data_IF_015393656655
#
_entry.id   IF_015393656655
#
_cell.length_a   1.000
_cell.length_b   1.000
_cell.length_c   1.000
_cell.angle_alpha   90.00
_cell.angle_beta   90.00
_cell.angle_gamma   90.00
#
_symmetry.space_group_name_H-M   'P 1'
#
loop_
_entity.id
_entity.type
_entity.pdbx_description
1 polymer ?
#
# COMPACT_ATOMS: atom_id res chain seq x y z
N UNK A 1 35.66 -2.55 29.81
CA UNK A 1 36.97 -3.42 29.22
C UNK A 1 36.20 -4.81 28.74
N UNK A 2 34.81 -4.85 28.44
CA UNK A 2 34.58 -6.08 27.44
C UNK A 2 34.12 -5.70 26.23
N UNK A 3 34.60 -4.77 25.44
CA UNK A 3 34.57 -4.60 24.34
C UNK A 3 35.95 -4.59 23.16
N UNK A 4 37.01 -5.33 23.92
CA UNK A 4 38.24 -5.31 23.47
C UNK A 4 38.47 -6.82 22.91
N UNK A 5 37.67 -7.91 23.75
CA UNK A 5 37.54 -9.42 23.14
C UNK A 5 37.17 -9.19 22.20
N UNK A 6 36.30 -9.18 21.74
CA UNK A 6 35.06 -10.05 20.74
C UNK A 6 35.07 -9.23 19.38
N UNK A 7 36.30 -7.96 19.57
CA UNK A 7 37.34 -7.37 18.18
C UNK A 7 38.22 -8.50 17.85
N UNK A 8 39.15 -9.00 18.78
CA UNK A 8 40.26 -10.35 18.92
C UNK A 8 39.41 -11.43 18.22
N UNK A 9 38.58 -12.13 18.48
CA UNK A 9 38.43 -13.13 18.41
C UNK A 9 37.43 -13.24 16.79
N UNK A 10 37.30 -12.33 16.22
CA UNK A 10 36.63 -12.10 14.67
C UNK A 10 38.31 -11.62 13.87
N UNK A 11 39.23 -11.37 14.44
CA UNK A 11 40.34 -11.33 14.19
C UNK A 11 41.29 -12.76 13.57
N UNK A 12 40.98 -13.46 14.25
CA UNK A 12 41.60 -14.71 14.29
C UNK A 12 40.64 -15.72 13.56
N UNK A 13 39.57 -15.71 13.39
CA UNK A 13 38.16 -16.41 12.30
C UNK A 13 38.94 -16.07 10.78
N UNK A 14 39.21 -14.99 10.84
CA UNK A 14 39.56 -14.28 9.00
C UNK A 14 41.00 -14.75 8.93
N UNK A 15 41.85 -15.51 9.95
CA UNK A 15 43.50 -14.95 8.98
C UNK A 15 43.31 -16.76 9.20
N UNK A 16 42.38 -17.70 9.89
CA UNK A 16 42.55 -19.36 9.18
C UNK A 16 42.06 -19.36 8.37
N UNK A 17 41.22 -18.34 7.38
CA UNK A 17 40.82 -18.97 6.19
C UNK A 17 42.21 -18.66 4.66
N UNK A 18 43.06 -17.97 5.33
CA UNK A 18 44.41 -17.56 4.59
C UNK A 18 45.10 -18.45 4.51
N UNK A 19 45.18 -19.22 4.47
CA UNK A 19 46.60 -20.97 4.08
C UNK A 19 47.44 -20.08 4.74
N UNK A 20 48.19 -20.96 5.93
CA UNK A 20 49.26 -21.41 6.26
C UNK A 20 50.52 -19.92 7.34
N UNK A 21 50.28 -19.33 7.87
CA UNK A 21 50.68 -18.15 8.35
C UNK A 21 50.95 -18.53 10.08
N UNK A 22 52.50 -19.02 10.72
CA UNK A 22 52.32 -19.07 12.22
C UNK A 22 52.17 -17.65 12.36
N UNK A 23 51.45 -17.28 13.06
CA UNK A 23 51.58 -15.88 13.61
C UNK A 23 52.33 -16.26 15.33
N UNK A 24 53.12 -15.66 14.95
CA UNK A 24 54.38 -15.24 16.26
C UNK A 24 53.79 -13.88 17.08
N UNK A 25 53.86 -13.82 17.97
CA UNK A 25 53.14 -12.46 19.10
C UNK A 25 53.66 -11.52 18.85
N UNK A 26 54.20 -10.94 17.59
CA UNK A 26 54.42 -9.50 17.36
C UNK A 26 53.88 -8.46 16.91
N UNK A 27 53.30 -7.49 17.67
CA UNK A 27 52.45 -6.23 17.47
C UNK A 27 52.69 -5.91 15.65
N UNK A 28 51.64 -6.49 14.82
CA UNK A 28 51.15 -6.12 13.48
C UNK A 28 51.07 -4.52 13.62
N UNK A 29 51.88 -3.50 12.48
CA UNK A 29 51.67 -2.44 12.30
C UNK A 29 51.15 -2.50 11.51
N UNK A 30 49.73 -2.42 10.98
CA UNK A 30 49.30 -2.09 10.10
C UNK A 30 49.34 -0.70 9.53
N UNK A 31 49.85 -0.66 8.34
CA UNK A 31 49.58 0.68 7.51
C UNK A 31 48.40 1.08 6.96
N UNK A 32 48.40 1.79 6.74
CA UNK A 32 47.14 2.81 6.07
C UNK A 32 46.52 2.24 4.75
N UNK A 33 47.68 1.66 3.75
CA UNK A 33 47.41 0.78 2.60
C UNK A 33 46.64 -0.56 3.10
N UNK A 34 46.68 -1.10 4.30
CA UNK A 34 46.29 -2.75 4.82
C UNK A 34 44.78 -2.22 5.02
N UNK A 35 44.71 -1.29 6.06
CA UNK A 35 43.63 -0.92 6.45
C UNK A 35 43.14 -0.44 5.61
N UNK A 36 43.04 0.70 4.55
CA UNK A 36 42.05 0.63 3.68
C UNK A 36 41.52 -0.74 2.60
N UNK A 37 42.86 -2.07 2.41
CA UNK A 37 42.33 -3.23 1.72
C UNK A 37 41.22 -3.84 2.69
N UNK A 38 41.89 -3.66 3.92
CA UNK A 38 40.99 -4.87 5.05
C UNK A 38 39.28 -4.08 4.89
N UNK A 39 39.30 -3.05 5.01
CA UNK A 39 37.68 -2.15 4.48
C UNK A 39 37.43 -2.62 3.46
N UNK A 40 38.28 -2.22 2.10
CA UNK A 40 37.48 -2.68 1.03
C UNK A 40 36.78 -4.47 0.66
N UNK A 41 38.09 -4.89 1.60
CA UNK A 41 37.23 -6.84 1.89
C UNK A 41 35.95 -6.99 2.41
N UNK A 42 36.01 -5.86 4.00
CA UNK A 42 34.86 -6.08 4.76
C UNK A 42 33.95 -6.01 4.00
N UNK A 43 33.85 -4.45 3.23
CA UNK A 43 32.84 -3.99 2.40
C UNK A 43 32.42 -4.72 1.63
N UNK A 44 33.27 -5.65 0.82
CA UNK A 44 33.06 -6.72 -0.32
C UNK A 44 31.95 -7.90 -0.15
N UNK A 45 32.38 -8.35 1.46
CA UNK A 45 32.34 -9.57 2.23
C UNK A 45 30.56 -9.08 3.08
N UNK A 46 30.22 -8.00 3.30
CA UNK A 46 29.36 -7.47 4.33
C UNK A 46 27.99 -7.35 2.96
N UNK A 47 28.36 -6.82 1.27
CA UNK A 47 27.79 -7.01 0.37
C UNK A 47 27.36 -8.54 -0.12
N UNK A 48 28.30 -9.03 -0.13
CA UNK A 48 28.12 -10.37 -1.03
C UNK A 48 27.14 -11.36 0.39
N UNK A 49 27.43 -11.19 1.42
CA UNK A 49 26.59 -12.36 2.38
C UNK A 49 25.23 -11.61 2.46
N UNK A 50 24.95 -9.70 2.06
CA UNK A 50 23.55 -9.32 2.42
C UNK A 50 22.81 -9.67 0.66
N UNK A 51 23.45 -10.13 -0.55
CA UNK A 51 23.14 -10.64 -1.24
C UNK A 51 22.69 -12.10 -1.49
N UNK A 52 23.82 -13.16 -0.45
CA UNK A 52 23.22 -14.27 -0.24
C UNK A 52 22.07 -14.84 0.93
N UNK A 53 21.83 -13.18 1.64
CA UNK A 53 20.40 -13.27 3.02
C UNK A 53 19.07 -13.37 2.03
N UNK A 54 19.67 -12.71 1.01
CA UNK A 54 18.44 -12.22 0.24
C UNK A 54 17.35 -13.33 -0.28
N UNK A 55 16.64 -12.67 -1.38
CA UNK A 55 15.43 -13.48 -2.24
C UNK A 55 16.85 -14.09 -3.43
N UNK A 56 16.87 -15.01 -3.45
CA UNK A 56 17.37 -15.87 -4.81
C UNK A 56 16.86 -15.72 -5.99
N UNK A 57 17.06 -15.19 -6.71
CA UNK A 57 16.30 -15.12 -8.20
C UNK A 57 16.35 -16.38 -9.14
N UNK A 58 15.14 -17.02 -9.43
CA UNK A 58 15.29 -17.83 -10.62
C UNK A 58 16.51 -17.60 -11.81
N UNK A 59 17.14 -18.04 -12.61
CA UNK A 59 17.83 -17.97 -13.67
C UNK A 59 17.48 -18.50 -14.79
N UNK A 60 16.11 -18.43 -15.52
CA UNK A 60 15.87 -18.96 -16.50
C UNK A 60 14.41 -18.29 -17.31
N UNK A 61 13.98 -19.07 -18.30
CA UNK A 61 12.59 -18.39 -19.04
C UNK A 61 11.58 -18.67 -17.95
N UNK A 62 10.41 -18.08 -18.47
CA UNK A 62 8.91 -18.41 -17.83
C UNK A 62 8.45 -19.98 -17.68
N UNK A 63 9.05 -20.00 -18.56
CA UNK A 63 8.63 -21.91 -18.94
C UNK A 63 9.56 -22.40 -18.25
N UNK A 64 10.45 -22.15 -17.37
CA UNK A 64 11.38 -23.07 -16.84
C UNK A 64 11.14 -22.93 -15.21
N UNK A 65 10.47 -21.84 -14.45
CA UNK A 65 10.38 -21.44 -13.71
C UNK A 65 9.15 -21.74 -13.26
N UNK A 66 8.30 -22.17 -14.53
CA UNK A 66 6.82 -22.64 -14.36
C UNK A 66 7.06 -24.55 -13.94
N UNK A 67 7.83 -24.64 -14.93
CA UNK A 67 8.51 -26.57 -14.77
C UNK A 67 8.98 -26.79 -13.03
N UNK A 68 9.89 -25.57 -13.36
CA UNK A 68 10.58 -25.76 -11.73
C UNK A 68 9.46 -25.84 -10.05
N UNK A 69 8.60 -25.25 -10.58
CA UNK A 69 7.30 -24.84 -9.60
C UNK A 69 6.18 -26.07 -9.10
N UNK A 70 6.18 -26.38 -10.96
CA UNK A 70 5.42 -27.97 -10.64
C UNK A 70 6.22 -29.05 -9.98
N UNK A 71 7.59 -29.00 -10.01
CA UNK A 71 8.76 -30.09 -10.23
C UNK A 71 8.78 -29.91 -8.30
N UNK A 72 8.76 -28.82 -7.80
CA UNK A 72 9.19 -28.70 -5.94
C UNK A 72 7.83 -28.14 -5.64
N UNK A 73 6.92 -28.20 -6.65
CA UNK A 73 5.06 -27.58 -5.46
C UNK A 73 5.54 -26.70 -5.00
N UNK A 74 6.27 -25.92 -5.35
CA UNK A 74 6.22 -24.19 -4.97
C UNK A 74 5.30 -23.56 -5.63
N UNK A 75 4.96 -22.22 -4.64
CA UNK A 75 3.95 -21.29 -5.06
C UNK A 75 5.31 -20.37 -6.35
N UNK A 76 4.86 -19.57 -7.17
CA UNK A 76 5.97 -18.88 -7.68
C UNK A 76 5.56 -17.08 -7.34
N UNK A 77 6.74 -16.65 -6.82
CA UNK A 77 6.72 -15.55 -6.83
C UNK A 77 7.28 -14.33 -7.77
N UNK A 78 6.69 -13.32 -8.57
CA UNK A 78 7.33 -12.33 -9.66
C UNK A 78 7.31 -11.18 -9.08
N UNK A 79 8.45 -10.47 -9.62
CA UNK A 79 8.75 -9.30 -9.42
C UNK A 79 8.48 -8.71 -10.70
N UNK A 80 7.83 -7.94 -10.83
CA UNK A 80 7.06 -7.37 -12.14
C UNK A 80 8.05 -6.05 -12.03
N UNK A 81 9.16 -5.28 -12.84
CA UNK A 81 10.29 -4.02 -13.28
C UNK A 81 9.48 -3.74 -14.15
N UNK A 82 10.67 -2.54 -14.61
CA UNK A 82 11.50 -1.71 -15.47
C UNK A 82 12.67 -1.53 -15.05
N UNK A 83 13.27 -1.34 -16.24
CA UNK A 83 14.81 -0.47 -15.88
C UNK A 83 14.85 0.91 -15.08
N UNK A 84 13.73 1.74 -15.42
CA UNK A 84 13.47 2.66 -15.06
C UNK A 84 12.54 3.33 -14.00
N UNK A 85 12.35 2.00 -13.18
CA UNK A 85 11.37 2.45 -12.54
C UNK A 85 12.30 2.78 -10.56
N UNK A 86 11.87 3.60 -10.08
CA UNK A 86 12.81 3.76 -9.03
C UNK A 86 12.12 3.46 -8.04
N UNK A 87 10.96 2.86 -7.70
CA UNK A 87 10.96 2.48 -6.48
C UNK A 87 10.72 0.66 -6.29
N UNK A 88 11.10 0.16 -7.82
CA UNK A 88 11.58 -1.12 -8.02
C UNK A 88 12.89 -1.44 -7.66
N UNK A 89 14.02 -0.46 -8.22
CA UNK A 89 15.40 -0.70 -7.33
C UNK A 89 15.27 -0.19 -6.14
N UNK A 90 14.64 0.76 -5.19
CA UNK A 90 14.27 0.97 -3.47
C UNK A 90 14.18 -0.76 -3.38
N UNK A 91 13.01 -1.37 -3.74
CA UNK A 91 12.66 -2.08 -3.10
C UNK A 91 13.64 -3.52 -3.34
N UNK A 92 13.63 -3.93 -4.53
CA UNK A 92 15.41 -4.65 -4.47
C UNK A 92 16.22 -4.28 -3.64
N UNK A 93 16.50 -3.30 -3.67
CA UNK A 93 17.73 -3.24 -2.51
C UNK A 93 17.55 -3.07 -1.09
N UNK A 94 16.47 -2.75 -0.34
CA UNK A 94 15.90 -2.54 0.69
C UNK A 94 15.11 -3.14 1.08
N UNK A 95 14.25 -4.09 0.71
CA UNK A 95 13.42 -5.22 0.87
C UNK A 95 13.81 -6.64 0.81
N UNK A 96 14.61 -6.57 -0.81
CA UNK A 96 14.69 -8.36 -1.32
C UNK A 96 15.84 -8.63 -0.84
N UNK A 97 16.81 -7.58 -0.24
CA UNK A 97 17.90 -8.35 0.48
C UNK A 97 18.23 -8.84 1.95
N UNK A 98 17.18 -8.56 2.99
CA UNK A 98 16.82 -8.60 4.22
C UNK A 98 16.83 -10.28 3.75
N UNK A 99 17.73 -10.42 5.14
CA UNK A 99 17.51 -11.82 5.32
C UNK A 99 16.16 -12.66 5.60
N UNK A 100 15.23 -11.98 6.61
CA UNK A 100 14.24 -12.50 7.06
C UNK A 100 13.09 -12.84 5.96
N UNK A 101 13.29 -11.82 4.72
CA UNK A 101 12.49 -12.04 3.43
C UNK A 101 13.32 -13.09 2.69
N UNK A 102 14.66 -13.25 2.12
CA UNK A 102 15.24 -14.10 1.91
C UNK A 102 14.90 -15.65 2.56
N UNK A 103 15.13 -15.80 3.74
CA UNK A 103 14.71 -16.86 4.42
C UNK A 103 13.20 -17.30 4.03
N UNK A 104 12.61 -16.50 4.45
CA UNK A 104 11.18 -17.13 3.77
C UNK A 104 10.45 -17.17 2.52
N UNK A 105 11.19 -16.40 1.47
CA UNK A 105 10.66 -16.60 0.17
C UNK A 105 11.35 -17.62 -0.68
N UNK A 106 12.62 -18.24 -0.04
CA UNK A 106 13.33 -19.02 -0.88
C UNK A 106 13.23 -20.15 -0.70
N UNK A 107 12.39 -20.68 0.41
CA UNK A 107 11.75 -21.90 1.14
C UNK A 107 10.65 -21.93 0.67
N UNK A 108 9.74 -20.88 0.28
CA UNK A 108 8.78 -21.19 -0.29
C UNK A 108 8.25 -20.96 -1.51
N UNK A 109 9.21 -20.17 -2.01
CA UNK A 109 8.50 -19.81 -3.73
C UNK A 109 9.51 -20.16 -4.61
N UNK A 110 9.21 -20.15 -5.85
CA UNK A 110 10.22 -19.77 -6.90
C UNK A 110 10.21 -18.55 -7.58
N UNK A 111 11.01 -17.79 -6.97
CA UNK A 111 11.01 -16.44 -6.88
C UNK A 111 11.38 -15.83 -8.54
N UNK A 112 11.00 -15.55 -8.90
CA UNK A 112 10.90 -15.00 -10.58
C UNK A 112 11.00 -12.74 -10.57
N UNK A 113 12.28 -12.80 -11.17
CA UNK A 113 12.42 -11.40 -12.03
C UNK A 113 12.15 -11.13 -13.21
N UNK A 114 11.12 -10.40 -13.79
CA UNK A 114 10.63 -10.20 -14.92
C UNK A 114 10.64 -8.60 -15.47
N UNK A 115 11.38 -8.20 -16.44
CA UNK A 115 11.46 -7.10 -16.98
C UNK A 115 10.22 -6.69 -18.27
N UNK A 116 8.65 -5.66 -17.27
CA UNK A 116 8.25 -5.40 -18.34
C UNK A 116 7.93 -4.85 -19.45
N UNK A 117 9.28 -4.42 -19.30
CA UNK A 117 9.95 -3.11 -20.87
C UNK A 117 10.08 -3.65 -22.09
N UNK A 118 10.91 -4.91 -21.74
CA UNK A 118 11.19 -5.73 -22.32
C UNK A 118 11.01 -7.43 -22.80
N UNK A 119 11.65 -7.74 -24.14
CA UNK A 119 11.23 -9.10 -24.68
C UNK A 119 9.76 -9.76 -23.52
N UNK A 120 9.92 -10.74 -23.22
CA UNK A 120 8.35 -12.20 -22.90
C UNK A 120 7.83 -10.92 -21.72
N UNK A 121 8.29 -10.42 -21.26
CA UNK A 121 7.74 -9.50 -19.85
C UNK A 121 6.81 -8.92 -20.11
N UNK A 122 7.14 -7.77 -22.08
CA UNK A 122 6.04 -7.23 -22.10
C UNK A 122 4.61 -7.56 -22.36
N UNK A 123 4.80 -8.77 -23.20
CA UNK A 123 3.91 -9.31 -23.47
C UNK A 123 2.71 -9.98 -22.53
N UNK A 124 2.96 -10.92 -21.86
CA UNK A 124 3.16 -11.67 -20.46
C UNK A 124 2.52 -10.28 -19.57
N UNK A 125 3.47 -9.41 -19.19
CA UNK A 125 2.55 -8.24 -18.27
C UNK A 125 1.46 -7.79 -18.82
N UNK A 126 0.79 -7.56 -20.26
CA UNK A 126 -0.47 -6.91 -20.63
C UNK A 126 -1.38 -8.44 -20.57
N UNK A 127 -1.35 -9.64 -20.12
CA UNK A 127 -1.88 -10.64 -20.06
C UNK A 127 -2.07 -10.66 -18.65
N UNK A 128 -1.24 -10.59 -17.64
CA UNK A 128 -1.51 -10.16 -16.67
C UNK A 128 -1.92 -8.69 -15.37
N UNK A 129 -2.56 -8.35 -16.76
CA UNK A 129 -2.81 -7.03 -16.36
C UNK A 129 -2.03 -6.02 -15.23
N UNK A 130 -0.59 -6.05 -15.66
CA UNK A 130 0.18 -5.22 -14.99
C UNK A 130 0.82 -3.99 -15.53
N UNK A 131 -0.24 -2.78 -15.13
CA UNK A 131 0.11 -1.38 -15.73
C UNK A 131 0.41 -0.40 -14.95
N UNK A 132 1.39 -0.76 -13.60
CA UNK A 132 2.20 -0.19 -12.85
C UNK A 132 2.99 -0.61 -11.87
N UNK A 133 4.49 -0.45 -11.72
CA UNK A 133 5.15 -0.80 -11.29
C UNK A 133 6.28 -0.55 -10.07
N UNK A 134 6.63 -0.84 -8.73
CA UNK A 134 6.65 -2.62 -9.14
C UNK A 134 5.11 -3.32 -8.89
N UNK A 135 4.85 -4.30 -9.66
CA UNK A 135 3.53 -5.26 -9.41
C UNK A 135 4.41 -6.55 -9.12
N UNK A 136 4.00 -7.00 -7.73
CA UNK A 136 4.30 -8.32 -7.45
C UNK A 136 3.19 -9.24 -7.54
N UNK A 137 3.52 -10.55 -8.38
CA UNK A 137 2.21 -11.21 -8.45
C UNK A 137 2.65 -12.67 -7.88
N UNK A 138 1.90 -13.22 -7.28
CA UNK A 138 1.83 -14.95 -6.94
C UNK A 138 1.33 -15.55 -8.21
N UNK A 139 1.69 -17.07 -8.45
CA UNK A 139 1.03 -17.87 -9.07
C UNK A 139 1.02 -19.05 -8.32
N UNK A 140 -0.08 -20.11 -8.58
CA UNK A 140 0.10 -21.15 -8.43
C UNK A 140 0.80 -22.21 -9.60
N UNK A 141 1.13 -23.38 -9.26
CA UNK A 141 1.73 -24.06 -10.16
C UNK A 141 1.39 -24.58 -11.74
N UNK A 142 0.40 -23.97 -11.78
CA UNK A 142 -0.08 -24.10 -13.09
C UNK A 142 -0.56 -22.74 -14.11
N UNK A 143 0.45 -21.85 -13.25
CA UNK A 143 0.38 -20.26 -13.90
C UNK A 143 -0.58 -19.51 -13.91
N UNK A 144 -1.30 -19.71 -12.64
CA UNK A 144 -2.29 -18.52 -12.78
C UNK A 144 -2.17 -17.77 -11.31
N UNK A 145 -2.56 -16.31 -11.42
CA UNK A 145 -2.17 -15.74 -10.84
C UNK A 145 -3.39 -15.60 -9.73
N UNK A 146 -2.79 -15.87 -8.54
CA UNK A 146 -3.49 -16.33 -6.67
C UNK A 146 -3.57 -15.39 -5.95
N UNK A 147 -2.64 -14.22 -6.36
CA UNK A 147 -2.29 -12.92 -5.49
C UNK A 147 -1.34 -11.93 -6.46
N UNK A 148 -1.91 -10.76 -5.63
CA UNK A 148 -1.38 -9.25 -6.31
C UNK A 148 -0.91 -8.25 -5.46
N UNK A 149 0.50 -7.58 -5.51
CA UNK A 149 0.50 -6.50 -4.53
C UNK A 149 0.81 -5.17 -5.97
N UNK A 150 0.50 -4.17 -5.65
CA UNK A 150 0.70 -3.07 -7.06
C UNK A 150 1.73 -1.85 -5.72
N UNK A 151 2.74 -1.61 -6.43
CA UNK A 151 3.31 -1.17 -5.44
C UNK A 151 4.68 -1.68 -5.10
N UNK A 152 5.48 -0.60 -3.62
CA UNK A 152 6.72 -0.90 -3.18
C UNK A 152 5.91 -1.18 -1.82
N UNK A 153 5.55 -2.73 -0.95
CA UNK A 153 5.49 -3.12 -0.18
C UNK A 153 6.58 -2.90 1.04
N UNK A 154 6.24 -2.49 2.36
CA UNK A 154 7.55 -2.75 3.50
C UNK A 154 7.61 -4.42 3.72
N UNK A 155 8.71 -4.42 4.67
CA UNK A 155 9.06 -5.73 5.28
C UNK A 155 7.95 -6.53 5.85
N UNK A 156 7.02 -5.88 6.50
CA UNK A 156 6.13 -6.79 7.25
C UNK A 156 4.72 -7.02 5.76
N UNK A 157 4.72 -5.87 5.42
CA UNK A 157 3.44 -6.41 4.14
C UNK A 157 3.85 -7.49 3.71
N UNK A 158 5.13 -7.49 2.58
CA UNK A 158 5.47 -8.64 1.87
C UNK A 158 5.91 -9.72 2.29
N UNK A 159 5.75 -10.21 3.51
CA UNK A 159 5.67 -11.14 3.99
C UNK A 159 4.48 -11.97 4.43
N UNK A 160 3.47 -10.71 5.20
CA UNK A 160 2.37 -11.36 5.44
C UNK A 160 1.73 -11.30 3.69
N UNK A 161 1.98 -11.40 2.99
CA UNK A 161 1.23 -11.30 1.75
C UNK A 161 1.77 -12.54 1.03
N UNK A 162 3.02 -12.86 1.13
CA UNK A 162 3.73 -14.08 1.16
C UNK A 162 3.13 -15.12 1.68
N UNK A 163 2.66 -15.24 2.84
CA UNK A 163 2.11 -15.98 3.30
C UNK A 163 1.06 -16.43 3.50
N UNK A 164 0.29 -15.30 3.31
CA UNK A 164 -1.15 -14.81 2.53
C UNK A 164 -1.41 -15.99 0.92
N UNK A 165 -0.36 -15.73 0.03
CA UNK A 165 -0.25 -16.63 -1.15
C UNK A 165 0.01 -18.06 -1.12
N UNK A 166 1.03 -18.21 0.11
CA UNK A 166 1.42 -20.22 0.12
C UNK A 166 0.15 -20.35 0.72
N UNK A 167 -0.26 -20.01 1.62
CA UNK A 167 -2.02 -20.72 2.42
C UNK A 167 -3.12 -20.50 1.24
N UNK A 168 -3.09 -20.24 -0.06
CA UNK A 168 -4.01 -19.70 -0.81
C UNK A 168 -5.27 -18.90 -0.73
N UNK A 169 -5.50 -17.82 0.26
CA UNK A 169 -5.99 -17.14 0.74
C UNK A 169 -6.02 -15.83 0.24
N UNK A 170 -4.94 -15.55 -0.85
CA UNK A 170 -4.83 -14.63 -1.51
C UNK A 170 -5.96 -13.57 -2.30
N UNK A 171 -5.85 -12.93 -3.36
CA UNK A 171 -6.64 -12.17 -4.07
C UNK A 171 -7.48 -13.41 -4.73
N UNK A 172 -7.56 -14.25 -5.67
CA UNK A 172 -8.05 -15.00 -6.32
C UNK A 172 -9.48 -16.19 -5.46
N UNK A 173 -8.63 -16.35 -4.09
CA UNK A 173 -9.63 -16.93 -3.03
C UNK A 173 -10.79 -15.89 -2.18
N UNK A 174 -10.18 -14.80 -2.44
CA UNK A 174 -11.02 -13.40 -1.59
C UNK A 174 -11.57 -13.42 -2.63
N UNK A 175 -11.77 -13.15 -4.07
CA UNK A 175 -12.65 -13.35 -5.08
C UNK A 175 -13.87 -14.36 -4.86
N UNK A 176 -13.39 -15.51 -4.91
CA UNK A 176 -14.21 -16.87 -4.53
C UNK A 176 -15.03 -16.86 -3.41
N UNK A 177 -14.76 -16.85 -2.50
CA UNK A 177 -15.25 -16.63 -1.27
C UNK A 177 -16.08 -15.40 -0.74
N UNK A 178 -15.91 -13.92 -1.58
CA UNK A 178 -17.23 -13.72 -2.04
C UNK A 178 -18.14 -13.51 -2.67
N UNK A 179 -17.96 -13.85 -4.04
CA UNK A 179 -18.85 -14.37 -4.50
C UNK A 179 -19.86 -15.77 -3.89
N UNK A 180 -19.16 -16.59 -3.28
CA UNK A 180 -19.77 -17.82 -2.58
C UNK A 180 -20.88 -17.20 -1.33
N UNK A 181 -21.11 -15.98 -1.00
CA UNK A 181 -21.79 -15.36 -0.36
C UNK A 181 -20.98 -14.96 1.53
N UNK A 182 -19.85 -15.27 1.08
CA UNK A 182 -19.01 -14.51 2.67
C UNK A 182 -19.31 -13.44 2.90
N UNK A 183 -19.94 -12.87 3.76
CA UNK A 183 -20.01 -11.56 4.51
C UNK A 183 -19.61 -11.21 6.02
N UNK A 184 -18.85 -11.97 6.91
CA UNK A 184 -18.20 -11.97 7.43
C UNK A 184 -17.44 -10.69 7.92
N UNK A 185 -17.35 -9.65 8.72
CA UNK A 185 -16.70 -8.47 9.01
C UNK A 185 -15.40 -8.68 8.62
N UNK A 186 -14.80 -9.88 9.27
CA UNK A 186 -13.26 -9.84 9.39
C UNK A 186 -13.01 -10.20 7.93
N UNK A 187 -13.69 -11.00 7.52
CA UNK A 187 -13.58 -11.80 5.86
C UNK A 187 -13.61 -10.11 5.15
N UNK A 188 -14.80 -9.32 5.02
CA UNK A 188 -14.68 -8.65 4.14
C UNK A 188 -13.74 -7.20 4.94
N UNK A 189 -13.09 -7.02 6.02
CA UNK A 189 -12.18 -6.34 6.39
C UNK A 189 -10.84 -6.81 5.96
N UNK A 190 -10.55 -7.69 6.06
CA UNK A 190 -9.52 -9.11 5.21
C UNK A 190 -9.10 -8.62 3.58
N UNK A 191 -10.44 -8.73 3.01
CA UNK A 191 -10.35 -8.53 1.81
C UNK A 191 -10.31 -7.13 1.30
N UNK A 192 -10.98 -6.41 1.97
CA UNK A 192 -10.95 -4.70 1.08
C UNK A 192 -9.06 -4.72 1.59
N UNK A 193 -8.32 -5.00 2.08
CA UNK A 193 -7.29 -5.03 2.08
C UNK A 193 -6.38 -5.50 0.84
N UNK A 194 -6.72 -6.65 0.90
CA UNK A 194 -6.41 -7.11 -0.53
C UNK A 194 -6.39 -6.63 -1.43
N UNK A 195 -7.92 -5.74 -1.79
CA UNK A 195 -8.18 -5.10 -3.28
C UNK A 195 -7.53 -4.21 -3.01
N UNK A 196 -7.19 -3.28 -1.58
CA UNK A 196 -6.47 -1.85 -1.77
C UNK A 196 -4.95 -2.44 -2.26
N UNK A 197 -4.07 -3.30 -1.81
CA UNK A 197 -2.93 -3.65 -1.94
C UNK A 197 -2.66 -4.09 -3.41
N UNK A 198 -3.77 -4.31 -3.92
CA UNK A 198 -3.96 -4.86 -5.45
C UNK A 198 -4.30 -3.74 -6.28
N UNK A 199 -4.45 -2.44 -5.73
CA UNK A 199 -5.13 -1.32 -6.47
C UNK A 199 -6.52 -0.98 -7.13
N UNK A 200 -7.02 -2.03 -6.70
CA UNK A 200 -8.57 -2.23 -6.92
C UNK A 200 -9.72 -1.63 -6.22
N UNK A 201 -9.13 -0.35 -5.59
CA UNK A 201 -10.07 0.77 -5.56
C UNK A 201 -11.42 0.84 -5.97
N UNK A 202 -12.11 0.51 -6.84
CA UNK A 202 -13.54 0.81 -7.39
C UNK A 202 -14.49 -0.45 -6.45
N UNK A 203 -13.44 -1.57 -7.31
CA UNK A 203 -14.06 -2.99 -5.98
C UNK A 203 -14.33 -3.07 -4.58
N UNK A 204 -12.99 -2.62 -4.54
CA UNK A 204 -13.59 -2.48 -3.19
C UNK A 204 -14.46 -1.67 -2.64
N UNK A 205 -14.82 -0.16 -3.22
CA UNK A 205 -15.78 1.15 -2.75
C UNK A 205 -17.51 0.08 -3.34
N UNK A 206 -17.14 -0.84 -4.19
CA UNK A 206 -18.42 -1.06 -4.70
C UNK A 206 -18.98 -2.46 -3.56
N UNK A 207 -17.96 -3.35 -3.45
CA UNK A 207 -18.18 -4.39 -2.17
C UNK A 207 -18.51 -3.73 -1.10
N UNK A 208 -17.53 -2.33 -0.41
CA UNK A 208 -18.26 -1.77 0.85
C UNK A 208 -19.59 -1.53 0.83
N UNK A 209 -20.35 -0.88 -0.85
CA UNK A 209 -21.23 -0.39 -0.18
C UNK A 209 -22.23 -1.13 -0.29
N UNK A 210 -22.31 -2.31 -0.79
CA UNK A 210 -22.86 -3.49 -1.16
C UNK A 210 -23.47 -4.23 0.37
N UNK A 211 -21.90 -4.48 0.53
CA UNK A 211 -21.74 -4.73 2.43
C UNK A 211 -22.83 -4.13 3.34
N UNK A 212 -22.50 -2.67 3.35
CA UNK A 212 -23.59 -2.36 4.02
C UNK A 212 -24.91 -1.97 4.13
N UNK A 213 -25.59 -2.27 2.46
CA UNK A 213 -26.58 -2.63 1.97
C UNK A 213 -26.96 -3.81 2.61
N UNK A 214 -26.69 -4.69 3.20
CA UNK A 214 -27.07 -6.48 3.50
C UNK A 214 -27.03 -5.88 4.96
N UNK A 215 -26.50 -5.07 5.32
CA UNK A 215 -26.30 -5.02 6.79
C UNK A 215 -27.01 -4.58 7.77
N UNK A 216 -27.39 -5.38 8.76
CA UNK A 216 -28.36 -4.60 10.12
C UNK A 216 -27.56 -3.48 10.49
N UNK A 217 -28.20 -2.40 10.35
CA UNK A 217 -28.20 -1.18 10.28
C UNK A 217 -27.82 -0.73 12.01
N UNK A 218 -28.52 -1.14 12.93
CA UNK A 218 -28.21 -1.34 14.54
C UNK A 218 -26.74 -1.40 14.99
N UNK A 219 -26.25 -2.65 13.74
CA UNK A 219 -25.09 -3.01 14.59
C UNK A 219 -23.58 -1.73 14.23
N UNK A 220 -24.05 -0.21 13.46
CA UNK A 220 -23.29 0.55 13.36
C UNK A 220 -23.08 1.25 14.48
N UNK A 221 -23.73 0.72 15.60
CA UNK A 221 -23.35 1.31 16.61
C UNK A 221 -22.34 0.53 17.57
N UNK A 222 -21.79 -0.85 17.27
CA UNK A 222 -20.37 -1.28 17.46
C UNK A 222 -19.44 -0.70 16.93
N UNK A 223 -18.18 -1.09 18.01
CA UNK A 223 -16.89 0.04 17.50
C UNK A 223 -16.41 -0.80 16.19
N UNK A 224 -16.35 -1.81 15.91
CA UNK A 224 -15.85 -2.41 15.11
C UNK A 224 -16.59 -2.04 13.58
N UNK A 225 -17.74 -2.09 13.55
CA UNK A 225 -18.85 -1.83 12.12
C UNK A 225 -18.20 0.06 11.92
N UNK A 226 -18.61 0.54 13.20
CA UNK A 226 -18.30 1.58 13.16
C UNK A 226 -17.00 2.25 12.28
N UNK A 227 -16.18 1.80 12.65
CA UNK A 227 -14.61 1.85 12.40
C UNK A 227 -14.58 1.36 10.82
N UNK A 228 -14.85 0.38 10.32
CA UNK A 228 -15.25 -0.13 9.26
C UNK A 228 -16.07 0.81 8.21
N UNK A 229 -17.05 1.46 8.31
CA UNK A 229 -18.19 2.82 7.93
C UNK A 229 -17.26 3.73 7.74
N UNK A 230 -16.67 3.89 8.75
CA UNK A 230 -16.12 5.55 8.82
C UNK A 230 -14.55 5.52 7.93
N UNK A 231 -14.17 4.72 7.58
CA UNK A 231 -12.70 4.05 6.67
C UNK A 231 -13.40 4.02 5.26
N UNK A 232 -14.63 3.56 5.14
CA UNK A 232 -14.62 3.39 3.61
C UNK A 232 -15.51 3.78 3.12
N UNK A 233 -16.84 4.01 3.77
CA UNK A 233 -17.96 4.97 3.16
C UNK A 233 -17.63 6.57 3.00
N UNK A 234 -17.53 7.15 1.50
CA UNK A 234 -17.01 8.30 1.56
C UNK A 234 -18.09 9.40 0.67
N UNK A 235 -18.95 8.46 0.32
CA UNK A 235 -20.09 9.49 0.07
C UNK A 235 -21.25 9.76 0.26
N UNK A 236 -21.55 11.05 1.13
CA UNK A 236 -22.89 11.65 1.69
C UNK A 236 -24.12 11.29 1.35
N UNK A 237 -24.24 10.54 -0.04
CA UNK A 237 -25.48 10.20 -0.39
C UNK A 237 -25.65 8.72 -0.61
N UNK A 238 -24.67 8.33 0.07
CA UNK A 238 -24.52 6.59 0.25
C UNK A 238 -25.62 6.41 1.14
N UNK A 239 -26.83 5.42 1.26
CA UNK A 239 -27.84 5.43 2.02
C UNK A 239 -27.60 4.71 3.36
N UNK A 240 -26.30 4.62 3.78
CA UNK A 240 -25.42 3.85 5.17
C UNK A 240 -24.97 5.37 5.81
N UNK A 241 -24.54 6.38 4.93
CA UNK A 241 -24.48 7.67 5.27
C UNK A 241 -25.67 8.68 5.90
N UNK A 242 -26.74 8.52 4.78
CA UNK A 242 -28.23 9.13 5.33
C UNK A 242 -28.10 8.59 6.26
N UNK A 243 -28.19 7.31 6.26
CA UNK A 243 -28.86 6.36 7.67
C UNK A 243 -28.39 6.52 9.01
N UNK A 244 -26.76 6.82 9.33
CA UNK A 244 -26.19 7.55 9.93
C UNK A 244 -26.55 9.08 10.49
N UNK A 245 -26.61 10.06 9.55
CA UNK A 245 -27.35 11.30 9.62
C UNK A 245 -28.90 11.62 10.19
N UNK A 246 -29.54 10.26 9.82
CA UNK A 246 -30.57 10.48 10.56
C UNK A 246 -30.74 10.18 11.58
N UNK A 247 -30.23 9.41 12.17
CA UNK A 247 -30.22 8.48 13.46
C UNK A 247 -29.40 8.99 14.14
N UNK A 248 -28.60 10.11 14.06
CA UNK A 248 -27.34 10.54 14.40
C UNK A 248 -27.40 10.49 16.64
N UNK A 249 -28.50 10.78 16.85
CA UNK A 249 -28.66 10.35 18.08
C UNK A 249 -28.28 9.82 18.74
N UNK A 250 -28.46 8.58 18.52
CA UNK A 250 -28.18 6.87 18.28
C UNK A 250 -26.60 6.81 18.56
N UNK A 251 -26.18 7.19 17.15
CA UNK A 251 -24.73 7.06 17.11
C UNK A 251 -23.51 7.81 18.47
N UNK A 252 -24.23 9.09 18.22
CA UNK A 252 -23.74 9.79 19.82
C UNK A 252 -23.69 9.53 21.12
N UNK A 253 -25.22 9.18 21.20
CA UNK A 253 -25.22 8.09 22.39
C UNK A 253 -24.29 7.11 22.75
N UNK A 254 -24.21 5.85 21.82
CA UNK A 254 -23.16 5.05 21.55
C UNK A 254 -21.72 5.25 21.64
N UNK A 255 -21.37 6.10 20.40
CA UNK A 255 -19.82 6.40 20.65
C UNK A 255 -19.18 7.60 20.06
N UNK A 256 -19.81 8.77 20.82
CA UNK A 256 -19.72 9.72 21.35
C UNK A 256 -19.54 10.83 20.30
N UNK A 257 -20.42 12.29 20.96
CA UNK A 257 -20.42 13.25 19.79
C UNK A 257 -19.70 13.81 18.80
N UNK A 258 -18.15 14.01 19.72
CA UNK A 258 -16.58 14.49 18.71
C UNK A 258 -16.53 13.72 17.62
N UNK A 259 -16.92 12.21 18.15
CA UNK A 259 -16.33 11.22 16.49
C UNK A 259 -17.70 11.00 15.89
N UNK A 260 -19.05 11.27 15.98
CA UNK A 260 -19.99 11.13 15.03
C UNK A 260 -19.52 12.46 13.95
N UNK A 261 -19.83 13.34 14.62
CA UNK A 261 -19.86 14.71 13.99
C UNK A 261 -18.75 14.91 12.95
N UNK A 262 -17.54 14.92 13.50
CA UNK A 262 -16.26 14.25 12.81
C UNK A 262 -16.44 14.09 11.37
N UNK A 263 -16.97 12.51 11.65
CA UNK A 263 -17.39 11.74 10.52
C UNK A 263 -18.69 12.39 9.63
N UNK A 264 -19.75 12.97 10.27
CA UNK A 264 -20.15 13.17 9.48
C UNK A 264 -19.98 14.83 8.56
N UNK A 265 -18.89 15.41 9.37
CA UNK A 265 -18.74 16.65 8.54
C UNK A 265 -17.70 16.17 7.50
N UNK A 266 -16.68 14.71 7.56
CA UNK A 266 -15.92 14.76 6.56
C UNK A 266 -16.53 13.87 5.39
N UNK A 267 -17.94 13.85 5.76
CA UNK A 267 -18.69 13.17 4.50
C UNK A 267 -19.68 14.64 3.74
N UNK A 268 -19.89 15.16 4.55
CA UNK A 268 -20.04 16.40 3.54
C UNK A 268 -19.21 17.29 2.60
N UNK A 269 -18.42 17.39 3.49
CA UNK A 269 -16.82 18.25 3.25
C UNK A 269 -16.23 17.55 2.03
N UNK A 270 -16.44 16.20 1.98
CA UNK A 270 -15.89 15.01 0.96
C UNK A 270 -16.74 15.62 -0.18
N UNK A 271 -18.03 15.71 -0.02
CA UNK A 271 -19.29 15.58 -0.95
C UNK A 271 -19.32 17.25 -1.75
N UNK A 272 -18.93 17.81 -1.12
CA UNK A 272 -18.77 19.27 -1.61
C UNK A 272 -17.94 19.64 -3.01
N UNK A 273 -17.24 18.79 -2.82
CA UNK A 273 -15.57 18.84 -4.48
C UNK A 273 -16.21 17.94 -5.46
N UNK A 274 -17.14 17.09 -5.33
CA UNK A 274 -17.79 16.19 -6.30
C UNK A 274 -18.14 16.75 -7.88
N UNK A 275 -18.07 18.23 -7.90
CA UNK A 275 -18.90 19.35 -8.77
C UNK A 275 -18.05 19.55 -9.76
N UNK A 276 -16.44 19.43 -9.71
CA UNK A 276 -15.35 19.20 -10.23
C UNK A 276 -15.47 18.34 -11.34
N UNK A 277 -15.57 18.07 -12.54
CA UNK A 277 -15.33 17.01 -13.56
C UNK A 277 -14.11 17.68 -14.43
N UNK A 278 -12.67 15.91 -14.13
CA UNK A 278 -11.80 16.61 -15.16
C UNK A 278 -11.64 15.85 -15.98
N UNK A 279 -11.48 15.77 -17.28
CA UNK A 279 -11.68 14.92 -18.66
C UNK A 279 -10.38 15.40 -19.47
N UNK A 280 -9.46 14.56 -19.64
CA UNK A 280 -8.71 15.20 -20.70
C UNK A 280 -7.68 16.44 -20.55
N UNK A 281 -7.80 16.99 -19.19
CA UNK A 281 -6.90 17.46 -18.99
C UNK A 281 -7.87 18.97 -18.38
N UNK A 282 -8.85 18.96 -19.04
CA UNK A 282 -10.00 20.36 -19.24
C UNK A 282 -10.57 19.82 -17.97
N UNK A 283 -11.01 20.82 -17.22
CA UNK A 283 -11.97 20.38 -16.12
C UNK A 283 -13.14 21.41 -16.27
N UNK A 284 -14.54 20.88 -15.49
CA UNK A 284 -15.40 21.28 -15.67
C UNK A 284 -16.41 21.51 -15.07
N UNK A 285 -16.63 22.74 -14.37
CA UNK A 285 -17.32 23.06 -12.72
C UNK A 285 -19.02 22.98 -12.96
N UNK A 286 -19.88 21.79 -12.47
CA UNK A 286 -21.30 21.71 -12.19
C UNK A 286 -21.76 22.86 -11.32
N UNK A 287 -22.11 24.13 -11.74
CA UNK A 287 -22.32 25.00 -10.51
C UNK A 287 -23.68 25.08 -10.19
N UNK A 288 -24.63 24.24 -11.19
CA UNK A 288 -25.72 24.29 -10.84
C UNK A 288 -26.35 22.54 -9.64
N UNK A 289 -25.36 21.94 -9.81
CA UNK A 289 -25.13 20.99 -9.11
C UNK A 289 -24.43 21.16 -7.51
N UNK A 290 -23.89 21.99 -7.81
CA UNK A 290 -22.87 22.83 -6.14
C UNK A 290 -24.09 23.72 -5.42
N UNK A 291 -24.66 24.67 -6.10
CA UNK A 291 -25.82 25.52 -5.62
C UNK A 291 -26.62 23.99 -5.13
N UNK A 292 -27.25 23.49 -5.88
CA UNK A 292 -28.37 22.53 -5.24
C UNK A 292 -27.68 21.82 -3.76
N UNK A 293 -26.71 21.56 -3.43
CA UNK A 293 -25.70 20.90 -2.91
C UNK A 293 -26.11 21.61 -1.63
N UNK A 294 -24.91 23.21 -2.09
CA UNK A 294 -25.34 24.25 -0.84
C UNK A 294 -26.69 24.44 -0.31
N UNK A 295 -27.28 24.37 -0.87
CA UNK A 295 -28.82 24.76 -0.37
C UNK A 295 -29.38 23.41 0.75
N UNK A 296 -28.77 22.20 0.15
CA UNK A 296 -29.52 21.25 0.72
C UNK A 296 -28.17 21.41 2.50
N UNK A 297 -26.96 21.54 2.48
CA UNK A 297 -25.80 21.26 3.47
C UNK A 297 -26.11 22.89 4.55
N UNK A 298 -26.79 24.03 3.83
CA UNK A 298 -27.45 25.19 4.22
C UNK A 298 -28.77 24.82 5.40
N UNK A 299 -29.56 23.88 5.32
CA UNK A 299 -30.67 23.41 5.91
C UNK A 299 -30.24 22.22 6.74
N UNK A 300 -29.12 22.03 6.61
CA UNK A 300 -28.71 20.70 7.25
C UNK A 300 -28.58 21.19 9.28
N UNK A 301 -27.91 20.52 9.71
CA UNK A 301 -27.52 20.84 11.51
C UNK A 301 -26.06 20.59 11.36
N UNK A 302 -25.17 20.49 10.47
CA UNK A 302 -24.17 19.98 10.35
C UNK A 302 -22.84 21.64 11.01
N UNK A 303 -22.11 21.35 11.56
CA UNK A 303 -21.57 21.89 12.58
C UNK A 303 -20.40 22.06 11.15
N UNK A 304 -19.65 23.77 11.07
CA UNK A 304 -19.06 24.08 10.47
C UNK A 304 -19.27 24.08 8.57
N UNK A 305 -20.40 24.12 8.99
CA UNK A 305 -21.49 23.72 6.95
C UNK A 305 -20.69 25.17 6.09
N UNK A 306 -20.84 26.36 7.07
CA UNK A 306 -20.33 27.61 6.45
C UNK A 306 -19.13 27.52 5.90
N UNK A 307 -17.81 26.72 6.76
CA UNK A 307 -16.73 26.64 6.22
C UNK A 307 -16.59 26.17 5.17
N UNK A 308 -17.44 24.99 4.93
CA UNK A 308 -17.37 23.91 3.91
C UNK A 308 -17.94 24.25 2.56
N UNK A 309 -18.71 25.39 2.81
CA UNK A 309 -18.99 25.99 1.40
C UNK A 309 -18.32 26.94 1.04
N UNK A 310 -17.56 27.65 1.71
CA UNK A 310 -16.72 28.90 1.73
C UNK A 310 -15.28 28.10 1.00
N UNK A 311 -14.62 27.02 2.05
CA UNK A 311 -13.37 26.29 0.97
C UNK A 311 -13.56 25.73 -0.51
N UNK A 312 -15.15 24.98 -0.45
CA UNK A 312 -15.83 24.30 -1.79
C UNK A 312 -15.62 25.78 -2.82
N UNK A 313 -15.94 27.04 -2.09
CA UNK A 313 -16.06 28.04 -3.77
C UNK A 313 -14.65 27.84 -3.67
N UNK A 314 -13.94 28.70 -2.48
CA UNK A 314 -12.70 29.03 -2.86
C UNK A 314 -11.59 28.03 -3.82
N UNK A 315 -11.76 26.54 -3.66
CA UNK A 315 -11.83 25.58 -4.46
C UNK A 315 -12.25 25.78 -6.27
N UNK A 316 -13.54 26.29 -6.29
CA UNK A 316 -13.46 26.11 -7.48
C UNK A 316 -13.41 27.32 -8.18
N UNK A 317 -13.47 28.67 -7.57
CA UNK A 317 -12.91 30.14 -8.11
C UNK A 317 -11.38 29.48 -8.55
N UNK A 318 -10.32 29.04 -7.99
CA UNK A 318 -8.86 28.49 -8.62
C UNK A 318 -8.92 27.75 -9.53
N UNK A 319 -9.57 26.66 -9.61
CA UNK A 319 -10.07 25.67 -10.27
C UNK A 319 -10.25 26.11 -12.18
N UNK A 320 -10.97 27.28 -11.89
CA UNK A 320 -11.71 27.89 -13.02
C UNK A 320 -10.68 29.13 -13.76
N UNK A 321 -9.86 29.21 -12.58
CA UNK A 321 -8.79 30.51 -12.99
C UNK A 321 -9.68 31.82 -12.66
N UNK A 322 -10.63 32.05 -11.46
CA UNK A 322 -11.33 32.85 -11.29
C UNK A 322 -10.61 33.62 -9.69
N UNK A 323 -9.47 34.14 -10.30
CA UNK A 323 -8.37 34.96 -8.91
C UNK A 323 -9.02 36.16 -8.50
N UNK A 324 -9.70 36.73 -9.30
CA UNK A 324 -10.92 37.70 -8.83
C UNK A 324 -12.09 37.19 -7.29
N UNK A 325 -12.76 36.19 -7.79
CA UNK A 325 -13.74 35.70 -6.81
C UNK A 325 -12.72 35.34 -5.47
N UNK A 326 -11.49 34.10 -5.87
CA UNK A 326 -10.43 33.43 -5.24
C UNK A 326 -9.84 34.58 -3.92
N UNK A 327 -9.37 35.65 -4.36
CA UNK A 327 -8.88 36.80 -3.54
C UNK A 327 -9.39 37.51 -2.82
N UNK A 328 -11.20 37.47 -3.55
CA UNK A 328 -11.93 38.37 -2.92
C UNK A 328 -12.52 37.48 -1.15
N UNK A 329 -12.79 36.11 -1.20
CA UNK A 329 -13.08 35.31 -0.29
C UNK A 329 -12.09 35.17 0.29
N UNK A 330 -10.49 34.89 0.14
CA UNK A 330 -9.63 34.86 0.98
C UNK A 330 -9.76 36.34 1.73
N UNK A 331 -9.92 37.00 1.02
CA UNK A 331 -9.40 38.36 2.05
C UNK A 331 -10.49 38.49 2.91
N UNK A 332 -11.85 38.24 2.82
CA UNK A 332 -13.14 38.15 3.51
C UNK A 332 -12.75 37.21 5.02
N UNK A 333 -12.08 36.15 4.64
CA UNK A 333 -11.84 35.34 5.44
C UNK A 333 -10.69 35.34 6.42
N UNK A 334 -9.62 36.32 5.94
CA UNK A 334 -8.84 37.27 6.43
C UNK A 334 -9.15 37.82 7.82
N UNK A 335 -10.23 39.07 7.39
CA UNK A 335 -10.51 39.71 7.81
C UNK A 335 -11.40 38.94 9.43
N UNK A 336 -12.17 37.76 8.81
CA UNK A 336 -13.16 37.46 10.24
C UNK A 336 -12.09 36.67 11.29
N UNK A 337 -10.64 36.80 10.78
CA UNK A 337 -9.39 36.09 11.50
C UNK A 337 -9.50 34.44 11.67
N UNK A 338 -9.72 34.37 10.51
CA UNK A 338 -9.70 32.81 10.41
C UNK A 338 -8.55 32.50 9.25
N UNK A 339 -7.30 32.59 9.48
CA UNK A 339 -6.72 30.79 9.39
C UNK A 339 -5.90 30.35 10.37
N UNK A 340 -7.30 29.07 11.14
CA UNK A 340 -6.18 28.44 11.52
C UNK A 340 -6.30 26.80 11.45
#
# INVERSE_FOLDING_TARGET
KMMKSTFLIAFFSIMAFLGGVRVDAQTIRLNTADLKAIKAQMETSDKQAAVDAGIRFFNGTWKEALAEAKKSGKTIFMDCYTDWCVPCKRLSKEVFTLKEVGDYFNEHFVNVKMDMGTGEGKTMGKQWGVNAFPTLLFFNTEGDVIHRIVGAPDLKILLAEGKRAVERKGYAWMNEQYASGNRELAFIQSYMEVLSLASESRKAENICVDYFKTLDKNKLTEREYWDFFRKYIKDVDDETAVYVYKHRADFIAALGEKEVNKKIYSLYNSGAYRYWKEQEGQGTFDEKGFEKYVKRLMKSDVGGKENIVEDARMFYAEKQGDWASFIKMATERLDKGGMS
#
